data_IF_566483008075
#
_entry.id   IF_566483008075
#
_cell.length_a   1.000
_cell.length_b   1.000
_cell.length_c   1.000
_cell.angle_alpha   90.00
_cell.angle_beta   90.00
_cell.angle_gamma   90.00
#
_symmetry.space_group_name_H-M   'P 1'
#
loop_
_entity.id
_entity.type
_entity.pdbx_description
1 polymer ?
#
# COMPACT_ATOMS: atom_id res chain seq x y z
N UNK A 1 -20.97 5.57 -0.02
CA UNK A 1 -20.04 6.35 -1.37
C UNK A 1 -18.84 6.49 -0.95
N UNK A 2 -17.82 5.73 -0.92
CA UNK A 2 -17.02 5.97 -0.55
C UNK A 2 -15.77 5.81 -1.72
N UNK A 3 -15.86 5.33 -3.08
CA UNK A 3 -15.11 4.74 -3.82
C UNK A 3 -14.17 5.75 -4.90
N UNK A 4 -13.76 6.80 -4.17
CA UNK A 4 -12.81 7.13 -4.55
C UNK A 4 -11.50 7.71 -3.78
N UNK A 5 -11.98 7.66 -2.63
CA UNK A 5 -10.65 7.46 -1.42
C UNK A 5 -10.44 7.11 -0.87
N UNK A 6 -10.98 5.12 -1.20
CA UNK A 6 -10.11 3.77 -1.01
C UNK A 6 -9.18 3.71 -2.01
N UNK A 7 -9.90 3.90 -3.42
CA UNK A 7 -8.97 3.48 -4.32
C UNK A 7 -7.67 4.65 -4.13
N UNK A 8 -7.50 5.98 -4.16
CA UNK A 8 -6.81 6.71 -3.74
C UNK A 8 -5.74 6.40 -3.10
N UNK A 9 -6.05 5.86 -1.53
CA UNK A 9 -5.26 5.25 -1.11
C UNK A 9 -4.41 4.10 -1.28
N UNK A 10 -4.99 3.18 -2.07
CA UNK A 10 -4.21 1.91 -2.59
C UNK A 10 -3.35 2.58 -3.47
N UNK A 11 -3.23 3.16 -4.58
CA UNK A 11 -2.45 4.10 -5.46
C UNK A 11 -1.28 5.17 -4.43
N UNK A 12 -1.78 5.84 -3.70
CA UNK A 12 -0.88 6.58 -2.94
C UNK A 12 0.31 5.60 -2.23
N UNK A 13 0.16 4.72 -1.56
CA UNK A 13 0.73 3.97 -1.35
C UNK A 13 2.24 2.94 -1.57
N UNK A 14 1.25 2.47 -2.77
CA UNK A 14 2.39 1.84 -4.20
C UNK A 14 3.25 3.12 -4.68
N UNK A 15 2.93 4.27 -4.49
CA UNK A 15 3.07 4.95 -5.82
C UNK A 15 4.10 5.81 -4.84
N UNK A 16 4.14 5.56 -3.50
CA UNK A 16 4.96 6.40 -2.47
C UNK A 16 6.44 5.44 -1.96
N UNK A 17 5.90 4.07 -1.94
CA UNK A 17 6.32 3.02 -1.76
C UNK A 17 7.27 2.96 -3.15
N UNK A 18 7.42 2.86 -4.62
CA UNK A 18 8.14 2.85 -5.88
C UNK A 18 8.73 3.73 -5.70
N UNK A 19 8.68 5.42 -5.14
CA UNK A 19 9.34 6.34 -5.38
C UNK A 19 10.10 6.30 -4.37
N UNK A 20 10.07 5.81 -2.95
CA UNK A 20 11.11 5.67 -1.71
C UNK A 20 12.15 5.10 -2.42
N UNK A 21 11.61 3.48 -3.39
CA UNK A 21 12.32 2.40 -3.20
C UNK A 21 13.35 2.99 -4.98
N UNK A 22 12.74 3.89 -5.51
CA UNK A 22 13.60 4.99 -6.59
C UNK A 22 14.70 6.19 -6.16
N UNK A 23 14.12 6.54 -5.30
CA UNK A 23 14.72 7.83 -4.74
C UNK A 23 16.06 6.93 -3.51
N UNK A 24 15.89 5.98 -2.94
CA UNK A 24 16.88 5.15 -2.41
C UNK A 24 17.64 4.30 -3.19
N UNK A 25 17.71 3.92 -4.03
CA UNK A 25 18.55 3.49 -4.94
C UNK A 25 19.35 4.49 -5.37
N UNK A 26 18.73 5.57 -6.08
CA UNK A 26 19.84 6.31 -6.88
C UNK A 26 20.27 7.68 -5.48
N UNK A 27 19.67 7.14 -4.33
CA UNK A 27 21.06 8.50 -3.82
C UNK A 27 21.70 7.51 -2.33
N UNK A 28 21.66 6.39 -2.53
CA UNK A 28 22.31 5.41 -2.03
C UNK A 28 21.84 5.08 -0.86
N UNK A 29 20.43 5.78 -0.13
CA UNK A 29 20.06 5.78 1.45
C UNK A 29 19.03 4.07 1.64
N UNK A 30 19.84 3.57 1.80
CA UNK A 30 19.50 2.52 2.43
C UNK A 30 18.39 2.26 3.13
N UNK A 31 18.11 3.32 4.16
CA UNK A 31 16.86 3.71 5.23
C UNK A 31 15.92 3.89 4.29
N UNK A 32 15.64 4.56 3.42
CA UNK A 32 14.64 4.99 2.62
C UNK A 32 13.67 3.76 1.49
N UNK A 33 15.18 2.61 0.86
CA UNK A 33 14.68 1.60 0.50
C UNK A 33 14.10 0.49 1.57
N UNK A 34 14.35 0.52 2.69
CA UNK A 34 14.52 -0.40 3.73
C UNK A 34 13.05 0.41 4.10
N UNK A 35 12.42 1.18 4.04
CA UNK A 35 10.97 1.58 4.40
C UNK A 35 10.39 1.33 3.18
N UNK A 36 10.46 1.72 2.05
CA UNK A 36 9.73 1.50 1.10
C UNK A 36 9.30 -0.09 0.82
N UNK A 37 10.08 -1.02 1.15
CA UNK A 37 10.00 -2.65 1.58
C UNK A 37 8.71 -2.92 2.56
N UNK A 38 8.98 -1.90 3.68
CA UNK A 38 8.38 -2.45 4.73
C UNK A 38 6.90 -2.07 5.12
N UNK A 39 6.84 -0.72 3.85
CA UNK A 39 5.74 -0.21 3.70
C UNK A 39 5.03 -1.07 2.62
N UNK A 40 5.63 -1.40 1.28
CA UNK A 40 4.83 -2.24 0.79
C UNK A 40 4.83 -3.56 1.13
N UNK A 41 5.03 -4.19 1.72
CA UNK A 41 4.79 -5.46 2.65
C UNK A 41 3.23 -4.73 3.59
N UNK A 42 3.43 -4.25 4.51
CA UNK A 42 1.99 -3.75 4.90
C UNK A 42 1.23 -3.01 4.29
N UNK A 43 1.04 -2.93 2.94
CA UNK A 43 0.12 -2.56 2.26
C UNK A 43 -0.77 -3.31 1.26
N UNK A 44 0.38 -4.85 1.14
CA UNK A 44 -0.55 -6.10 0.72
C UNK A 44 -1.11 -6.49 1.95
N UNK A 45 -0.39 -7.09 2.94
CA UNK A 45 -1.30 -7.48 4.31
C UNK A 45 -2.91 -6.44 4.47
N UNK A 46 -2.45 -4.97 4.37
CA UNK A 46 -3.46 -4.53 4.68
C UNK A 46 -4.68 -4.34 3.77
N UNK A 47 -3.78 -4.65 2.42
CA UNK A 47 -4.99 -4.85 1.28
C UNK A 47 -5.59 -6.44 1.69
N UNK A 48 -4.81 -7.55 1.65
CA UNK A 48 -5.23 -8.88 1.78
C UNK A 48 -6.12 -8.98 2.83
N UNK A 49 -6.16 -8.26 4.27
CA UNK A 49 -7.34 -7.87 5.25
C UNK A 49 -8.47 -7.06 4.89
N UNK A 50 -8.14 -6.09 4.27
CA UNK A 50 -9.51 -5.53 3.87
C UNK A 50 -10.60 -6.05 2.60
N UNK A 51 -9.85 -6.66 2.00
CA UNK A 51 -10.56 -7.56 0.75
C UNK A 51 -11.39 -8.59 1.43
N UNK A 52 -11.14 -9.27 1.97
CA UNK A 52 -11.11 -10.28 3.00
C UNK A 52 -12.42 -10.21 3.96
N UNK A 53 -12.19 -8.89 4.61
CA UNK A 53 -12.97 -8.45 5.32
C UNK A 53 -14.52 -7.60 4.22
N UNK A 54 -14.47 -6.98 2.91
CA UNK A 54 -15.21 -6.36 2.29
C UNK A 54 -16.23 -7.48 1.66
N UNK A 55 -15.41 -9.19 1.35
CA UNK A 55 -15.93 -10.31 1.32
C UNK A 55 -16.86 -10.78 1.67
N UNK A 56 -16.70 -10.63 2.97
CA UNK A 56 -17.17 -11.03 4.27
C UNK A 56 -18.42 -9.90 4.38
N UNK A 57 -18.39 -8.66 4.37
CA UNK A 57 -19.09 -7.57 4.98
C UNK A 57 -20.50 -7.99 3.33
N UNK A 58 -19.47 -8.04 2.09
CA UNK A 58 -20.82 -8.38 1.32
C UNK A 58 -21.74 -9.67 1.72
N UNK A 59 -21.00 -10.81 1.74
CA UNK A 59 -21.72 -11.98 2.09
C UNK A 59 -23.19 -11.84 3.04
N UNK A 60 -22.49 -10.90 4.16
CA UNK A 60 -23.61 -10.85 5.44
C UNK A 60 -24.80 -9.81 4.92
N UNK A 61 -24.43 -8.76 4.12
CA UNK A 61 -25.37 -7.97 3.86
C UNK A 61 -26.12 -8.20 2.55
#
# INVERSE_FOLDING_TARGET
>A
MSSTSDKAKGLKDEVVGNVKQGVGKVTGNDKLRAEGVVQEKKGQVEKAVGDTKDAVKKATK
#
